data_IF_176050240113
#
_entry.id   IF_176050240113
#
_cell.length_a   1.000
_cell.length_b   1.000
_cell.length_c   1.000
_cell.angle_alpha   90.00
_cell.angle_beta   90.00
_cell.angle_gamma   90.00
#
_symmetry.space_group_name_H-M   'P 1'
#
loop_
_entity.id
_entity.type
_entity.pdbx_description
1 polymer ?
#
# COMPACT_ATOMS: atom_id res chain seq x y z
N UNK A 1 -13.97 -15.59 3.60
CA UNK A 1 -12.37 -16.19 3.15
C UNK A 1 -11.71 -14.79 4.08
N UNK A 2 -10.75 -14.12 4.81
CA UNK A 2 -10.81 -12.57 5.29
C UNK A 2 -9.04 -13.29 4.93
N UNK A 3 -9.18 -12.40 3.83
CA UNK A 3 -7.36 -12.13 3.32
C UNK A 3 -6.59 -11.85 4.32
N UNK A 4 -5.70 -11.60 4.96
CA UNK A 4 -5.26 -10.67 5.87
C UNK A 4 -3.36 -11.29 5.80
N UNK A 5 -2.27 -9.90 6.13
CA UNK A 5 -1.37 -9.53 5.43
C UNK A 5 -0.88 -9.76 6.84
N UNK A 6 0.37 -11.22 7.03
CA UNK A 6 0.82 -11.70 8.10
C UNK A 6 2.13 -10.80 8.20
N UNK A 7 2.77 -9.44 8.85
CA UNK A 7 3.56 -8.62 9.10
C UNK A 7 4.36 -8.92 10.10
N UNK A 8 5.58 -9.42 10.20
CA UNK A 8 6.23 -9.87 11.39
C UNK A 8 5.53 -10.58 13.00
N UNK A 9 4.54 -11.31 12.62
CA UNK A 9 3.64 -11.85 13.38
C UNK A 9 2.49 -10.95 13.53
N UNK A 10 1.98 -10.11 12.67
CA UNK A 10 0.96 -8.93 13.15
C UNK A 10 0.07 -9.35 12.15
N UNK A 11 -1.48 -9.38 11.91
CA UNK A 11 -2.06 -9.34 10.76
C UNK A 11 -3.19 -8.23 10.45
N UNK A 12 -2.71 -7.73 9.01
CA UNK A 12 -2.91 -6.35 8.65
C UNK A 12 -4.30 -6.39 7.65
N UNK A 13 -5.26 -6.10 7.95
CA UNK A 13 -5.93 -6.25 6.64
C UNK A 13 -5.49 -4.91 5.40
N UNK A 14 -5.61 -5.84 4.63
CA UNK A 14 -5.37 -4.96 3.09
C UNK A 14 -6.24 -3.84 3.05
N UNK A 15 -7.54 -4.14 3.28
CA UNK A 15 -9.10 -3.40 3.06
C UNK A 15 -8.20 -1.62 3.53
N UNK A 16 -7.99 -1.74 5.03
CA UNK A 16 -7.46 -0.67 5.82
C UNK A 16 -6.08 0.14 4.96
N UNK A 17 -5.24 -0.02 4.46
CA UNK A 17 -4.22 0.09 3.49
C UNK A 17 -4.79 0.83 2.61
N UNK A 18 -6.11 0.13 1.99
CA UNK A 18 -6.36 0.61 0.64
C UNK A 18 -7.37 2.16 0.93
N UNK A 19 -8.26 1.60 2.20
CA UNK A 19 -8.73 2.75 2.76
C UNK A 19 -8.19 3.76 2.99
N UNK A 20 -7.17 3.74 3.22
CA UNK A 20 -6.22 5.27 3.34
C UNK A 20 -5.18 5.64 1.94
N UNK A 21 -4.94 4.73 0.82
CA UNK A 21 -4.14 5.12 -0.14
C UNK A 21 -5.78 6.03 -1.17
N UNK A 22 -6.60 5.39 -0.92
CA UNK A 22 -8.21 6.05 -1.84
C UNK A 22 -8.39 7.54 -1.15
N UNK A 23 -8.06 7.84 0.23
CA UNK A 23 -8.16 9.40 0.51
C UNK A 23 -7.36 10.17 -0.13
N UNK A 24 -5.97 9.49 -0.81
CA UNK A 24 -5.27 10.91 -1.64
C UNK A 24 -5.71 10.60 -3.01
N UNK A 25 -5.73 12.26 -2.93
CA UNK A 25 -6.93 12.93 -4.30
C UNK A 25 -6.39 12.40 -5.79
N UNK A 26 -4.86 12.15 -5.71
CA UNK A 26 -3.96 11.75 -6.81
C UNK A 26 -4.16 9.91 -7.36
N UNK A 27 -5.04 9.60 -6.45
CA UNK A 27 -5.36 7.90 -6.58
C UNK A 27 -7.12 7.81 -6.80
N UNK A 28 -7.23 6.97 -8.28
CA UNK A 28 -8.74 6.33 -8.72
C UNK A 28 -8.91 5.38 -8.25
N UNK A 29 -7.97 4.42 -7.83
CA UNK A 29 -8.30 2.89 -7.35
C UNK A 29 -6.70 2.50 -6.72
N UNK A 30 -6.81 1.57 -6.14
CA UNK A 30 -6.02 0.55 -4.93
C UNK A 30 -6.34 -0.71 -4.89
N UNK A 31 -5.50 -1.71 -5.24
CA UNK A 31 -5.35 -3.04 -4.17
C UNK A 31 -4.52 -3.49 -3.48
N UNK A 32 -4.46 -3.73 -2.24
CA UNK A 32 -3.11 -4.23 -1.78
C UNK A 32 -3.17 -6.00 -1.30
N UNK A 33 -1.68 -6.34 -1.64
CA UNK A 33 -1.91 -7.96 -1.54
C UNK A 33 -0.65 -7.79 -0.95
N UNK A 34 -0.76 -9.38 0.05
CA UNK A 34 0.68 -9.96 0.59
C UNK A 34 1.38 -10.56 0.04
N UNK A 35 3.31 -9.73 -0.12
CA UNK A 35 4.35 -9.81 -0.81
C UNK A 35 5.19 -11.10 0.16
N UNK A 36 5.30 -12.44 -0.22
CA UNK A 36 6.29 -13.30 0.59
C UNK A 36 7.52 -12.57 1.04
N UNK A 37 8.03 -12.16 2.01
CA UNK A 37 9.44 -11.50 2.72
C UNK A 37 10.07 -12.34 3.91
N UNK A 38 11.36 -12.82 3.60
CA UNK A 38 12.10 -13.92 4.22
C UNK A 38 12.57 -13.44 5.59
N UNK A 39 12.31 -11.74 5.63
CA UNK A 39 12.61 -11.29 7.45
C UNK A 39 11.23 -11.12 8.09
N UNK A 40 10.18 -10.60 7.36
CA UNK A 40 9.12 -10.02 7.76
C UNK A 40 7.43 -11.30 7.82
N UNK A 41 7.77 -12.60 6.70
CA UNK A 41 6.42 -12.76 6.68
C UNK A 41 6.04 -12.68 5.57
N UNK A 42 5.26 -11.56 5.91
CA UNK A 42 4.88 -11.03 4.17
C UNK A 42 4.98 -9.43 4.60
N UNK A 43 5.30 -8.75 3.28
CA UNK A 43 4.62 -7.21 3.43
C UNK A 43 3.34 -7.08 2.56
N UNK A 44 3.06 -6.06 2.82
CA UNK A 44 1.88 -5.41 2.00
C UNK A 44 2.52 -4.37 0.48
N UNK A 45 2.01 -5.21 -0.66
CA UNK A 45 2.23 -4.44 -2.19
C UNK A 45 1.28 -3.87 -2.47
N UNK A 46 1.26 -2.27 -2.56
CA UNK A 46 -0.21 -1.86 -3.00
C UNK A 46 0.21 -1.40 -4.27
N UNK A 47 -0.49 -1.87 -5.54
CA UNK A 47 -1.19 -1.84 -7.27
C UNK A 47 -1.89 -0.12 -6.93
N UNK A 48 -1.75 0.57 -7.52
CA UNK A 48 -2.35 2.17 -7.61
C UNK A 48 -2.26 2.34 -8.64
N UNK A 49 -3.59 2.64 -8.81
CA UNK A 49 -3.99 3.77 -10.02
C UNK A 49 -4.11 5.19 -10.09
N UNK A 50 -3.54 5.87 -10.76
CA UNK A 50 -3.51 7.59 -10.63
C UNK A 50 -4.99 8.03 -11.63
N UNK A 51 -5.19 9.05 -10.79
CA UNK A 51 -6.46 10.05 -11.18
C UNK A 51 -5.39 10.17 -12.48
N UNK A 52 -6.96 10.40 -13.78
CA UNK A 52 -6.31 10.60 -15.25
C UNK A 52 -5.34 12.03 -14.85
N UNK A 53 -4.50 12.33 -15.75
CA UNK A 53 -3.35 13.95 -15.90
C UNK A 53 -2.39 13.77 -14.55
N UNK A 54 -2.62 12.68 -13.72
CA UNK A 54 -1.67 13.45 -12.47
C UNK A 54 -0.85 12.15 -12.28
N UNK A 55 0.29 12.54 -11.99
CA UNK A 55 1.52 11.71 -11.65
C UNK A 55 1.79 11.68 -10.02
N UNK A 56 1.49 10.00 -10.19
CA UNK A 56 2.17 9.83 -8.79
C UNK A 56 3.45 9.23 -8.54
N UNK A 57 4.01 10.23 -7.76
CA UNK A 57 5.17 9.60 -6.75
C UNK A 57 4.89 8.41 -5.92
N UNK A 58 6.15 7.73 -5.97
CA UNK A 58 6.21 6.51 -5.19
C UNK A 58 6.44 6.76 -3.77
N UNK A 59 6.77 7.78 -3.22
CA UNK A 59 7.37 8.35 -2.38
C UNK A 59 6.52 8.88 -1.74
N UNK A 60 5.95 9.98 -2.43
CA UNK A 60 4.57 10.80 -1.61
C UNK A 60 3.84 9.60 -0.82
N UNK A 61 3.11 8.37 -1.99
CA UNK A 61 2.12 7.88 -1.18
C UNK A 61 2.63 7.01 0.19
N UNK A 62 3.66 6.85 -0.19
CA UNK A 62 4.66 6.16 0.99
C UNK A 62 4.89 7.08 2.56
N UNK A 63 4.57 8.17 2.34
CA UNK A 63 4.80 9.23 2.97
C UNK A 63 3.55 9.45 3.55
N UNK A 64 2.69 9.69 2.91
CA UNK A 64 1.38 9.54 3.00
C UNK A 64 0.38 8.86 3.89
N UNK A 65 0.77 7.40 3.25
CA UNK A 65 0.26 6.19 4.37
C UNK A 65 1.26 5.86 5.57
N UNK A 66 2.63 6.84 5.55
CA UNK A 66 3.05 6.33 6.62
C UNK A 66 3.10 7.53 8.05
N UNK A 67 2.36 8.27 7.73
CA UNK A 67 1.84 9.63 8.34
C UNK A 67 0.51 9.14 8.90
N UNK A 68 -0.39 7.78 8.49
CA UNK A 68 -1.55 8.29 8.51
C UNK A 68 -2.02 6.91 9.00
N UNK A 69 -0.91 5.62 9.04
CA UNK A 69 -0.68 3.90 9.54
C UNK A 69 0.24 4.42 10.73
N UNK A 70 -0.14 4.39 11.83
CA UNK A 70 0.56 4.22 12.82
C UNK A 70 1.81 3.20 12.46
N UNK A 71 3.38 3.64 12.72
CA UNK A 71 4.62 3.32 11.89
C UNK A 71 4.87 1.77 12.10
N UNK A 72 4.19 0.99 12.35
CA UNK A 72 3.96 -0.56 12.36
C UNK A 72 4.12 -1.35 10.99
N UNK A 73 4.28 -0.75 10.30
CA UNK A 73 4.35 -1.05 8.56
C UNK A 73 5.43 -0.38 7.54
N UNK A 74 6.64 -0.18 8.05
CA UNK A 74 7.60 -0.31 7.16
C UNK A 74 7.50 -0.93 5.92
N UNK A 75 6.92 -0.08 4.67
CA UNK A 75 6.35 -0.70 3.06
C UNK A 75 7.89 -0.19 3.05
N UNK A 76 8.17 -1.17 2.27
CA UNK A 76 9.79 -1.48 1.35
C UNK A 76 9.73 -2.14 -0.22
N UNK A 77 9.30 -1.17 -1.00
CA UNK A 77 9.44 -1.59 -2.26
C UNK A 77 8.43 -2.06 -2.98
N UNK A 78 8.08 -1.19 -4.15
CA UNK A 78 7.65 -1.07 -5.72
C UNK A 78 5.83 -1.69 -5.41
N UNK A 79 6.05 0.24 -5.17
CA UNK A 79 4.60 0.41 -6.09
C UNK A 79 4.57 0.65 -7.80
N UNK A 80 3.98 -0.30 -8.28
CA UNK A 80 3.58 -0.04 -9.76
C UNK A 80 2.60 0.85 -10.08
N UNK A 81 2.82 2.27 -10.65
CA UNK A 81 2.30 2.96 -11.07
C UNK A 81 1.97 2.44 -12.42
N UNK A 82 0.84 1.76 -13.10
CA UNK A 82 0.87 1.37 -14.43
C UNK A 82 0.69 2.84 -15.00
N UNK A 83 2.05 3.57 -15.90
CA UNK A 83 2.39 4.47 -16.79
C UNK A 83 1.51 3.86 -18.18
N UNK A 84 -0.27 4.19 -18.70
CA UNK A 84 -0.69 4.23 -19.37
C UNK A 84 -0.59 5.44 -20.62
#
# INVERSE_FOLDING_TARGET
>A
MKELIKYKGYQVPPAEIEAVLLQHKGVRDVGVVGLPHDLAGEVPLAFVVPQTGVELSEKELQTFVAERVCKVFFYRKRVYASTN
#
